data_IF_987237575749
#
_entry.id   IF_987237575749
#
_cell.length_a   1.000
_cell.length_b   1.000
_cell.length_c   1.000
_cell.angle_alpha   90.00
_cell.angle_beta   90.00
_cell.angle_gamma   90.00
#
_symmetry.space_group_name_H-M   'P 1'
#
loop_
_entity.id
_entity.type
_entity.pdbx_description
1 polymer ?
#
# COMPACT_ATOMS: atom_id res chain seq x y z
N UNK A 1 -6.21 1.80 -35.52
CA UNK A 1 -5.53 0.00 -35.21
C UNK A 1 -4.97 0.05 -33.84
N UNK A 2 -5.88 -0.89 -33.20
CA UNK A 2 -5.45 -1.40 -31.88
C UNK A 2 -3.86 -2.18 -32.30
N UNK A 3 -2.77 -1.66 -31.16
CA UNK A 3 -1.55 -2.06 -30.67
C UNK A 3 -1.64 -3.17 -29.87
N UNK A 4 -0.82 -4.37 -30.42
CA UNK A 4 0.16 -4.97 -29.36
C UNK A 4 1.47 -4.33 -28.60
N UNK A 5 1.79 -4.66 -27.46
CA UNK A 5 2.88 -4.24 -26.82
C UNK A 5 3.32 -5.45 -25.38
N UNK A 6 4.33 -5.75 -25.28
CA UNK A 6 4.44 -6.62 -23.81
C UNK A 6 4.23 -5.83 -22.78
N UNK A 7 3.82 -6.48 -21.31
CA UNK A 7 3.74 -5.88 -20.29
C UNK A 7 4.59 -5.15 -19.93
N UNK A 8 5.81 -5.17 -20.02
CA UNK A 8 7.04 -4.25 -19.65
C UNK A 8 6.88 -3.05 -20.66
N UNK A 9 6.59 -3.21 -22.20
CA UNK A 9 6.81 -1.76 -22.53
C UNK A 9 5.10 -0.69 -22.42
N UNK A 10 4.05 -2.08 -22.06
CA UNK A 10 3.06 -1.17 -21.68
C UNK A 10 3.27 -0.46 -20.32
N UNK A 11 3.54 -0.77 -19.74
CA UNK A 11 3.92 -0.56 -18.05
C UNK A 11 4.95 0.77 -18.40
N UNK A 12 6.38 0.54 -18.73
CA UNK A 12 7.33 2.21 -18.71
C UNK A 12 6.72 2.90 -19.67
N UNK A 13 6.01 2.64 -20.63
CA UNK A 13 5.03 3.67 -21.66
C UNK A 13 3.89 4.44 -20.73
N UNK A 14 3.16 3.95 -19.35
CA UNK A 14 1.99 3.97 -18.49
C UNK A 14 2.37 5.48 -17.74
N UNK A 15 3.97 4.47 -16.99
CA UNK A 15 4.32 5.42 -16.31
C UNK A 15 5.20 6.44 -16.27
N UNK A 16 5.59 6.34 -17.64
CA UNK A 16 6.11 8.08 -18.03
C UNK A 16 5.18 8.96 -18.94
N UNK A 17 4.26 8.03 -19.62
CA UNK A 17 3.20 9.26 -20.17
C UNK A 17 2.64 9.88 -19.72
N UNK A 18 1.90 9.00 -17.85
CA UNK A 18 1.04 9.73 -16.91
C UNK A 18 1.85 9.71 -15.58
N UNK A 19 2.39 8.28 -15.12
CA UNK A 19 2.36 8.69 -13.66
C UNK A 19 3.60 9.85 -12.95
N UNK A 20 4.48 9.75 -13.72
CA UNK A 20 5.78 10.52 -13.74
C UNK A 20 5.41 11.94 -14.38
N UNK A 21 4.34 12.39 -15.17
CA UNK A 21 4.44 13.20 -15.63
C UNK A 21 3.70 14.51 -14.72
N UNK A 22 4.51 15.65 -14.93
CA UNK A 22 4.05 16.96 -13.82
C UNK A 22 2.52 17.37 -13.83
N UNK A 23 2.21 17.29 -14.95
CA UNK A 23 0.97 17.37 -14.96
C UNK A 23 -0.35 16.54 -14.44
N UNK A 24 -0.10 15.60 -14.86
CA UNK A 24 -0.81 14.24 -13.69
C UNK A 24 -0.36 14.47 -12.28
N UNK A 25 0.50 14.73 -12.00
CA UNK A 25 1.05 14.96 -10.43
C UNK A 25 -0.08 16.17 -10.08
N UNK A 26 0.38 17.23 -10.55
CA UNK A 26 -0.25 18.44 -10.15
C UNK A 26 -1.91 18.60 -10.19
N UNK A 27 -2.26 17.68 -11.21
CA UNK A 27 -3.77 17.30 -10.95
C UNK A 27 -4.00 16.41 -9.39
N UNK A 28 -3.13 15.40 -9.45
CA UNK A 28 -3.39 14.79 -8.08
C UNK A 28 -2.93 15.62 -6.63
N UNK A 29 -2.14 16.22 -6.84
CA UNK A 29 -1.81 17.55 -5.67
C UNK A 29 -3.44 17.99 -5.55
N UNK A 30 -4.09 18.75 -6.06
CA UNK A 30 -5.38 19.30 -6.65
C UNK A 30 -6.74 18.16 -5.31
N UNK A 31 -6.05 17.19 -5.07
CA UNK A 31 -6.85 16.26 -4.64
C UNK A 31 -6.46 16.04 -3.03
N UNK A 32 -5.39 16.44 -2.67
CA UNK A 32 -4.99 16.45 -1.34
C UNK A 32 -4.47 15.11 -0.95
N UNK A 33 -5.29 14.02 0.00
CA UNK A 33 -5.09 13.44 0.59
C UNK A 33 -5.69 11.86 -0.29
N UNK A 34 -6.60 12.04 -0.82
CA UNK A 34 -7.10 11.35 -2.17
C UNK A 34 -5.93 10.97 -3.12
N UNK A 35 -5.39 12.16 -4.15
CA UNK A 35 -4.24 11.97 -4.24
C UNK A 35 -3.06 11.64 -4.01
N UNK A 36 -2.36 11.72 -2.76
CA UNK A 36 -1.30 10.83 -2.30
C UNK A 36 -2.08 9.34 -2.05
N UNK A 37 -3.27 8.84 -2.14
CA UNK A 37 -3.33 7.92 -1.82
C UNK A 37 -3.30 6.59 -3.29
N UNK A 38 -3.49 7.97 -4.34
CA UNK A 38 -3.39 7.14 -5.57
C UNK A 38 -2.30 7.05 -6.25
N UNK A 39 -0.95 8.07 -5.54
CA UNK A 39 0.84 7.79 -6.30
C UNK A 39 0.86 6.93 -5.91
N UNK A 40 0.99 6.47 -3.91
CA UNK A 40 1.07 5.25 -3.71
C UNK A 40 0.31 4.20 -4.37
N UNK A 41 -0.69 4.14 -4.38
CA UNK A 41 -1.57 3.23 -5.23
C UNK A 41 -0.47 2.44 -6.60
N UNK A 42 0.08 3.28 -7.26
CA UNK A 42 0.42 3.57 -8.25
C UNK A 42 1.92 2.78 -8.12
N UNK A 43 3.06 3.02 -7.15
CA UNK A 43 4.03 2.82 -6.82
C UNK A 43 3.99 1.10 -6.51
N UNK A 44 3.10 0.95 -5.61
CA UNK A 44 1.90 -0.63 -5.19
C UNK A 44 1.52 -1.28 -6.29
N UNK A 45 1.41 -1.12 -7.25
CA UNK A 45 0.58 -1.55 -8.49
C UNK A 45 2.41 -1.62 -9.48
N UNK A 46 3.40 -1.00 -9.29
CA UNK A 46 4.65 -1.82 -10.32
C UNK A 46 5.66 -2.22 -9.30
N UNK A 47 5.66 -2.23 -8.60
CA UNK A 47 5.67 -3.88 -7.31
C UNK A 47 5.57 -4.74 -7.83
N UNK A 48 3.99 -4.69 -7.83
CA UNK A 48 2.93 -5.88 -7.74
C UNK A 48 3.51 -7.01 -9.54
N UNK A 49 3.58 -5.54 -10.19
CA UNK A 49 3.90 -6.11 -11.36
C UNK A 49 5.05 -7.06 -11.83
N UNK A 50 6.08 -6.20 -10.60
CA UNK A 50 7.91 -6.81 -10.61
C UNK A 50 7.58 -7.92 -9.89
N UNK A 51 6.93 -8.44 -9.01
CA UNK A 51 6.55 -9.74 -7.82
C UNK A 51 6.37 -10.74 -9.03
N UNK A 52 5.21 -10.50 -9.80
CA UNK A 52 4.55 -11.40 -10.75
C UNK A 52 5.55 -12.06 -12.74
N UNK A 53 5.93 -10.64 -12.37
CA UNK A 53 6.84 -10.56 -13.59
C UNK A 53 8.73 -10.31 -13.44
N UNK A 54 9.59 -10.95 -12.81
CA UNK A 54 10.63 -10.02 -12.54
C UNK A 54 11.30 -9.10 -13.83
N UNK A 55 10.98 -9.30 -15.00
CA UNK A 55 11.17 -8.20 -15.73
C UNK A 55 10.34 -7.46 -16.37
N UNK A 56 9.55 -7.60 -16.16
CA UNK A 56 8.35 -6.21 -16.64
C UNK A 56 8.27 -5.05 -16.02
N UNK A 57 9.49 -4.61 -14.93
CA UNK A 57 9.94 -3.54 -14.60
C UNK A 57 11.80 -3.95 -14.27
N UNK A 58 12.16 -2.36 -15.21
CA UNK A 58 13.39 -2.37 -14.74
C UNK A 58 14.21 -0.93 -14.06
N UNK A 59 15.00 -0.85 -13.99
CA UNK A 59 16.12 -0.21 -12.73
C UNK A 59 16.04 1.62 -12.72
N UNK A 60 15.88 1.87 -14.11
CA UNK A 60 15.85 3.10 -14.58
C UNK A 60 13.96 3.65 -14.32
N UNK A 61 13.38 2.52 -13.92
CA UNK A 61 11.88 2.80 -13.87
C UNK A 61 11.77 2.97 -12.62
N UNK A 62 12.42 2.44 -11.77
CA UNK A 62 12.41 3.15 -10.32
C UNK A 62 13.27 4.01 -9.55
N UNK A 63 14.45 3.93 -10.64
CA UNK A 63 15.19 5.64 -10.10
C UNK A 63 14.50 7.11 -10.42
N UNK A 64 13.59 6.72 -11.46
CA UNK A 64 12.54 7.66 -12.00
C UNK A 64 11.40 8.28 -11.20
N UNK A 65 10.70 6.87 -10.48
CA UNK A 65 9.86 7.49 -9.22
C UNK A 65 10.26 8.20 -8.34
N UNK A 66 11.89 7.57 -7.78
CA UNK A 66 12.74 8.27 -6.58
C UNK A 66 13.08 9.62 -7.14
N UNK A 67 13.55 10.11 -8.40
CA UNK A 67 13.74 11.20 -8.83
C UNK A 67 12.47 12.47 -8.44
N UNK A 68 11.37 11.76 -9.37
CA UNK A 68 10.15 12.56 -9.56
C UNK A 68 9.31 12.35 -7.65
N UNK A 69 9.35 11.31 -6.79
CA UNK A 69 8.66 11.27 -6.04
C UNK A 69 9.43 11.92 -4.68
N UNK A 70 10.62 11.77 -4.79
CA UNK A 70 11.56 11.80 -3.18
C UNK A 70 12.41 12.71 -3.89
N UNK A 71 12.78 13.20 -4.99
CA UNK A 71 13.44 14.06 -5.30
C UNK A 71 13.38 15.35 -5.91
N UNK A 72 11.93 15.13 -5.70
CA UNK A 72 10.55 16.50 -6.08
C UNK A 72 11.53 17.16 -7.83
N UNK A 73 12.05 16.15 -8.86
CA UNK A 73 12.80 16.86 -9.74
C UNK A 73 12.01 17.33 -10.76
N UNK A 74 10.62 17.48 -10.47
CA UNK A 74 9.86 18.84 -11.27
C UNK A 74 9.23 20.15 -9.95
N UNK A 75 10.29 19.94 -9.07
CA UNK A 75 9.99 21.11 -8.09
C UNK A 75 8.49 21.82 -7.96
N UNK A 76 7.78 20.83 -7.62
CA UNK A 76 6.00 20.75 -7.15
C UNK A 76 6.20 20.72 -5.61
N UNK A 77 6.59 20.72 -5.19
CA UNK A 77 6.59 21.21 -3.63
C UNK A 77 5.94 19.35 -2.94
N UNK A 78 6.66 18.54 -3.37
CA UNK A 78 6.01 17.28 -3.07
C UNK A 78 6.19 16.91 -1.84
N UNK A 79 7.45 17.46 -1.22
CA UNK A 79 7.87 17.20 0.33
C UNK A 79 6.45 17.50 1.03
N UNK A 80 6.75 19.28 1.22
CA UNK A 80 5.97 19.90 1.78
C UNK A 80 4.05 19.58 1.98
N UNK A 81 4.12 19.37 0.41
CA UNK A 81 2.70 18.61 0.09
C UNK A 81 1.66 17.19 1.07
N UNK A 82 2.97 16.27 0.94
CA UNK A 82 2.54 14.87 1.25
C UNK A 82 2.80 15.05 3.18
N UNK A 83 3.63 15.80 3.48
CA UNK A 83 3.61 16.41 4.86
C UNK A 83 2.21 16.88 5.32
N UNK A 84 1.68 17.87 4.34
CA UNK A 84 0.32 18.70 4.32
C UNK A 84 -0.68 17.82 4.89
N UNK A 85 -0.72 16.56 3.66
CA UNK A 85 -1.99 16.28 3.43
C UNK A 85 -1.93 14.63 3.51
N UNK A 86 -0.65 13.99 3.20
CA UNK A 86 -1.02 12.44 3.64
C UNK A 86 0.71 12.12 4.05
N UNK A 87 1.39 12.60 4.89
CA UNK A 87 2.53 11.60 5.22
C UNK A 87 2.89 10.12 5.25
N UNK A 88 1.98 9.62 5.77
CA UNK A 88 2.01 8.15 5.70
C UNK A 88 2.40 7.89 4.66
N UNK A 89 1.58 8.26 3.54
CA UNK A 89 2.10 8.04 1.84
C UNK A 89 2.97 8.07 1.05
N UNK A 90 3.60 9.05 1.95
CA UNK A 90 5.15 9.28 1.78
C UNK A 90 6.24 8.26 2.02
N UNK A 91 5.73 7.74 3.54
CA UNK A 91 6.39 6.76 4.26
C UNK A 91 5.97 5.41 3.51
N UNK A 92 5.14 5.19 2.62
CA UNK A 92 4.60 3.69 2.18
C UNK A 92 5.21 4.00 0.90
N UNK A 93 5.61 5.39 0.08
CA UNK A 93 5.94 5.33 -1.33
C UNK A 93 7.84 4.82 -0.95
N UNK A 94 8.62 5.58 -0.04
CA UNK A 94 10.07 4.98 0.51
C UNK A 94 9.87 3.61 0.98
N UNK A 95 9.00 3.16 1.55
CA UNK A 95 8.89 1.23 1.81
C UNK A 95 9.33 0.61 0.53
N UNK A 96 8.70 1.37 -0.32
CA UNK A 96 8.47 0.53 -1.42
C UNK A 96 9.62 0.46 -2.69
N UNK A 97 10.25 1.76 -2.57
CA UNK A 97 11.60 1.95 -3.01
C UNK A 97 13.07 0.95 -2.41
N UNK A 98 12.58 1.15 -1.02
CA UNK A 98 13.49 -0.12 0.32
C UNK A 98 13.18 -1.40 -0.37
N UNK A 99 12.17 -1.47 -0.50
CA UNK A 99 12.00 -3.27 -0.74
C UNK A 99 12.21 -3.32 -1.74
N UNK A 100 12.15 -2.61 -2.83
CA UNK A 100 13.01 -2.93 -4.36
C UNK A 100 14.31 -3.22 -4.64
N UNK A 101 14.75 -2.42 -3.36
CA UNK A 101 16.24 -2.57 -3.25
C UNK A 101 16.81 -3.52 -2.23
N UNK A 102 15.59 -4.14 -1.35
CA UNK A 102 15.51 -5.55 -0.22
C UNK A 102 15.66 -6.73 -1.22
N UNK A 103 15.02 -6.23 -2.40
CA UNK A 103 14.70 -7.58 -3.15
C UNK A 103 15.63 -7.94 -4.75
N UNK A 104 16.62 -6.84 -4.74
CA UNK A 104 17.55 -6.45 -5.66
C UNK A 104 16.42 -6.77 -7.12
N UNK A 105 15.11 -5.62 -6.88
CA UNK A 105 14.50 -5.98 -8.36
C UNK A 105 15.51 -4.51 -9.00
N UNK A 106 15.98 -3.78 -7.77
CA UNK A 106 16.71 -2.10 -8.41
C UNK A 106 17.77 -2.39 -7.52
N UNK A 107 19.03 -2.03 -8.03
CA UNK A 107 20.23 -1.56 -7.30
C UNK A 107 20.73 -0.11 -7.48
N UNK A 108 19.92 -0.17 -6.80
CA UNK A 108 20.10 1.85 -6.15
C UNK A 108 21.42 2.15 -6.48
N UNK A 109 21.92 3.79 -6.83
CA UNK A 109 23.25 4.02 -6.50
C UNK A 109 22.94 4.54 -5.17
N UNK A 110 24.39 4.67 -4.34
CA UNK A 110 24.69 4.66 -3.38
C UNK A 110 23.92 5.96 -2.99
N UNK A 111 24.33 7.11 -3.96
CA UNK A 111 23.67 8.85 -3.42
C UNK A 111 22.06 8.76 -3.59
N UNK A 112 21.29 7.49 -4.40
CA UNK A 112 20.28 7.50 -4.07
C UNK A 112 19.91 7.16 -2.70
N UNK A 113 19.86 6.05 -2.35
CA UNK A 113 20.24 5.01 -1.02
C UNK A 113 20.42 6.36 -0.01
N UNK A 114 21.06 6.99 -0.07
CA UNK A 114 21.61 8.19 0.90
C UNK A 114 20.16 8.81 1.03
N UNK A 115 20.00 9.11 -0.25
CA UNK A 115 18.50 10.01 -0.31
C UNK A 115 16.90 9.78 0.62
N UNK A 116 16.90 8.33 -0.04
CA UNK A 116 15.72 7.83 0.46
C UNK A 116 16.28 7.76 2.19
N UNK A 117 17.55 6.91 2.35
CA UNK A 117 17.33 7.00 3.79
C UNK A 117 17.22 8.51 5.08
N UNK A 118 18.26 9.59 4.00
CA UNK A 118 17.86 10.78 4.86
C UNK A 118 16.24 11.10 5.24
N UNK A 119 15.59 10.90 3.79
CA UNK A 119 14.20 11.47 3.75
C UNK A 119 13.29 10.64 4.59
N UNK A 120 13.35 9.46 4.29
CA UNK A 120 12.80 8.48 5.59
C UNK A 120 13.06 8.48 7.32
N UNK A 121 14.30 9.10 7.31
CA UNK A 121 14.53 9.60 9.02
C UNK A 121 14.26 11.02 9.05
N UNK A 122 13.90 11.29 8.39
CA UNK A 122 12.93 13.40 8.32
C UNK A 122 11.75 12.36 8.76
N UNK A 123 11.29 12.02 8.23
CA UNK A 123 9.40 11.06 8.58
C UNK A 123 9.39 10.38 9.68
N UNK A 124 10.70 9.75 10.22
CA UNK A 124 10.39 8.87 11.03
C UNK A 124 10.28 9.91 12.27
N UNK A 125 11.39 10.89 12.12
CA UNK A 125 11.93 11.70 13.47
C UNK A 125 10.63 13.01 13.70
N UNK A 126 9.56 12.92 12.53
CA UNK A 126 8.24 13.27 13.25
C UNK A 126 7.29 12.11 13.59
N UNK A 127 8.04 10.91 13.47
CA UNK A 127 6.70 9.88 14.37
C UNK A 127 5.75 9.52 13.56
N UNK A 128 6.50 9.21 11.92
CA UNK A 128 5.69 8.82 11.01
C UNK A 128 5.92 7.35 10.53
N UNK A 129 4.66 6.62 10.89
CA UNK A 129 5.31 5.17 10.10
C UNK A 129 4.52 4.62 10.02
N UNK A 130 4.76 3.77 8.97
CA UNK A 130 3.84 2.60 7.95
C UNK A 130 4.31 1.25 7.70
N UNK A 131 4.17 0.37 7.02
CA UNK A 131 4.83 -0.72 6.71
C UNK A 131 5.22 -2.07 7.31
N UNK A 132 5.49 -2.90 7.00
CA UNK A 132 6.32 -4.21 7.56
C UNK A 132 7.53 -3.95 8.24
N UNK A 133 7.34 -5.06 9.46
CA UNK A 133 8.73 -5.26 10.11
C UNK A 133 10.33 -5.53 9.26
N UNK A 134 10.33 -6.52 8.49
CA UNK A 134 11.64 -6.86 7.77
C UNK A 134 12.19 -5.25 7.12
N UNK A 135 10.67 -4.74 5.97
CA UNK A 135 11.51 -3.56 5.30
C UNK A 135 12.34 -2.48 6.03
N UNK A 136 11.54 -2.58 7.58
CA UNK A 136 11.98 -0.89 8.29
C UNK A 136 13.08 -1.73 9.39
N UNK A 137 13.89 -3.22 9.19
CA UNK A 137 14.86 -3.57 10.00
C UNK A 137 16.15 -2.66 8.56
N UNK A 138 15.93 -3.58 7.38
CA UNK A 138 16.75 -2.95 6.32
C UNK A 138 16.66 -1.53 6.24
N UNK A 139 15.66 -0.57 6.30
CA UNK A 139 15.67 0.95 6.08
C UNK A 139 16.81 1.22 7.35
N UNK A 140 16.62 0.43 8.45
CA UNK A 140 17.54 0.98 9.65
C UNK A 140 19.05 0.69 9.35
N UNK A 141 19.10 -0.88 8.86
CA UNK A 141 20.65 -0.78 8.65
C UNK A 141 21.34 -0.20 7.01
N UNK A 142 20.19 0.18 5.98
CA UNK A 142 20.59 1.52 4.87
C UNK A 142 21.41 2.62 6.21
N UNK A 143 19.97 3.42 6.78
CA UNK A 143 20.50 4.84 7.45
C UNK A 143 21.42 4.29 8.15
N UNK A 144 21.59 3.33 8.78
CA UNK A 144 23.57 2.77 9.77
C UNK A 144 24.53 3.28 8.81
N UNK A 145 24.46 2.65 7.95
CA UNK A 145 25.54 2.59 6.52
C UNK A 145 25.71 4.30 5.94
N UNK A 146 24.79 5.10 6.37
CA UNK A 146 25.44 6.22 5.94
C UNK A 146 25.28 7.47 7.58
N UNK A 147 25.65 6.93 8.87
CA UNK A 147 25.42 7.67 9.79
C UNK A 147 24.10 7.73 10.52
N UNK A 148 23.26 7.37 9.83
CA UNK A 148 22.36 8.25 9.94
C UNK A 148 21.45 7.35 11.24
N UNK A 149 21.52 7.98 12.22
CA UNK A 149 20.27 7.29 13.50
C UNK A 149 19.28 7.27 13.22
N UNK A 150 18.17 6.62 13.71
CA UNK A 150 16.99 6.11 13.74
C UNK A 150 16.99 6.31 14.95
N UNK A 151 16.04 7.67 15.55
CA UNK A 151 16.10 8.10 16.91
C UNK A 151 15.31 7.10 17.53
N UNK A 152 15.36 5.75 17.34
CA UNK A 152 14.66 4.52 18.08
C UNK A 152 15.83 4.77 19.46
N UNK A 153 15.01 4.93 20.53
CA UNK A 153 16.20 4.39 22.09
C UNK A 153 16.90 3.42 22.16
N UNK A 154 17.95 3.50 23.03
CA UNK A 154 18.95 2.59 22.78
C UNK A 154 18.46 1.34 24.19
N UNK A 155 17.66 0.69 23.46
CA UNK A 155 17.76 -1.03 24.07
C UNK A 155 18.18 -1.58 25.11
N UNK A 156 18.76 -1.16 26.64
CA UNK A 156 19.99 -1.06 27.37
C UNK A 156 20.15 -2.54 27.22
N UNK A 157 21.83 -2.94 26.44
CA UNK A 157 21.92 -3.82 26.82
C UNK A 157 22.81 -4.37 27.87
N UNK A 158 22.22 -6.12 28.63
CA UNK A 158 22.06 -6.37 29.73
C UNK A 158 23.69 -6.92 29.37
N UNK A 159 24.60 -6.12 30.43
CA UNK A 159 25.78 -5.80 30.69
C UNK A 159 25.93 -6.28 32.31
N UNK A 160 26.02 -7.10 33.01
CA UNK A 160 26.16 -7.48 33.81
C UNK A 160 27.52 -7.64 34.39
N UNK A 161 27.64 -6.50 36.01
CA UNK A 161 28.72 -6.75 36.80
C UNK A 161 28.13 -6.05 38.27
N UNK A 162 28.42 -6.72 39.23
CA UNK A 162 28.22 -6.51 40.57
C UNK A 162 28.42 -5.53 41.34
N UNK A 163 28.07 -4.81 42.24
CA UNK A 163 28.32 -5.23 43.79
C UNK A 163 27.05 -4.41 44.64
N UNK A 164 27.26 -5.27 45.56
CA UNK A 164 26.68 -5.25 46.84
C UNK A 164 25.96 -3.77 47.61
N UNK A 165 24.28 -4.03 48.23
CA UNK A 165 24.16 -3.15 49.04
C UNK A 165 24.20 -2.70 50.38
N UNK A 166 24.08 -2.23 51.19
CA UNK A 166 23.38 -2.68 52.15
C UNK A 166 22.30 -1.11 52.23
N UNK A 167 21.18 -1.47 52.19
CA UNK A 167 19.85 -1.46 53.62
C UNK A 167 19.82 -0.13 53.89
N UNK A 168 18.37 0.62 53.50
CA UNK A 168 17.24 1.14 54.36
C UNK A 168 16.33 1.34 53.80
N UNK A 169 15.02 2.01 54.16
CA UNK A 169 13.86 1.11 54.21
C UNK A 169 12.94 1.65 52.85
N UNK A 170 11.35 0.78 52.30
CA UNK A 170 10.83 0.89 51.66
C UNK A 170 9.92 2.76 51.01
N UNK A 171 10.35 3.74 50.77
CA UNK A 171 9.39 4.61 50.02
C UNK A 171 8.92 4.22 48.78
N UNK A 172 7.69 4.23 48.57
CA UNK A 172 7.45 4.45 47.32
C UNK A 172 7.50 3.77 45.75
N UNK A 173 6.95 2.68 45.81
CA UNK A 173 7.19 2.37 44.38
C UNK A 173 6.08 2.94 43.49
N UNK A 174 7.21 3.09 42.38
CA UNK A 174 6.47 3.63 41.39
C UNK A 174 5.19 3.39 40.89
N UNK A 175 4.09 3.19 40.61
CA UNK A 175 2.97 2.50 40.30
C UNK A 175 3.45 2.54 39.05
N UNK A 176 3.82 0.97 38.09
CA UNK A 176 3.46 1.00 37.04
C UNK A 176 2.06 0.89 36.61
N UNK A 177 2.17 2.03 35.89
CA UNK A 177 1.05 1.83 34.87
C UNK A 177 0.64 1.05 34.10
N UNK A 178 0.22 -0.18 34.16
CA UNK A 178 -0.18 -1.23 33.23
C UNK A 178 -1.23 -1.28 32.40
N UNK A 179 -0.78 -0.44 31.03
CA UNK A 179 -1.55 -0.20 30.34
C UNK A 179 -2.78 -1.38 29.74
N UNK A 180 -3.58 -0.97 29.11
CA UNK A 180 -4.70 -1.55 29.07
C UNK A 180 -4.49 -2.78 27.71
N UNK A 181 -4.38 -3.96 28.21
CA UNK A 181 -3.87 -5.09 27.55
C UNK A 181 -4.90 -4.96 26.27
N UNK A 182 -4.91 -5.62 25.72
CA UNK A 182 -6.11 -5.57 24.45
C UNK A 182 -6.49 -7.32 24.25
N UNK A 183 -7.46 -7.66 25.04
CA UNK A 183 -7.73 -9.00 24.97
C UNK A 183 -8.55 -9.57 23.77
N UNK A 184 -8.07 -10.03 22.79
CA UNK A 184 -8.46 -10.44 21.51
C UNK A 184 -10.28 -10.95 21.90
N UNK A 185 -11.29 -9.64 21.57
CA UNK A 185 -12.74 -9.86 21.46
C UNK A 185 -12.82 -10.94 20.39
N UNK A 186 -13.13 -12.36 21.02
CA UNK A 186 -13.87 -13.06 19.92
C UNK A 186 -14.78 -12.66 18.68
N UNK A 187 -14.70 -12.54 17.53
CA UNK A 187 -15.56 -12.04 17.01
C UNK A 187 -17.33 -12.12 17.53
N UNK A 188 -18.57 -11.23 17.19
CA UNK A 188 -20.04 -11.05 17.65
C UNK A 188 -20.26 -13.00 17.00
N UNK A 189 -20.33 -13.40 17.91
CA UNK A 189 -21.82 -14.64 17.42
C UNK A 189 -22.47 -13.77 16.47
N UNK A 190 -22.15 -14.15 14.84
CA UNK A 190 -23.55 -13.60 14.53
C UNK A 190 -24.82 -14.99 14.62
N UNK A 191 -25.55 -14.49 15.31
CA UNK A 191 -26.72 -16.05 15.14
C UNK A 191 -26.52 -16.67 13.32
N UNK A 192 -26.37 -17.89 13.66
CA UNK A 192 -26.36 -18.92 12.56
C UNK A 192 -27.52 -18.15 11.67
N UNK A 193 -26.86 -17.64 10.66
CA UNK A 193 -27.96 -17.62 9.17
C UNK A 193 -28.68 -18.27 8.85
N UNK A 194 -30.28 -18.33 9.27
CA UNK A 194 -31.06 -19.46 8.56
C UNK A 194 -30.78 -20.08 7.86
N UNK A 195 -30.92 -21.45 7.72
CA UNK A 195 -30.81 -22.18 6.06
C UNK A 195 -31.73 -21.92 5.29
N UNK A 196 -32.37 -21.63 5.43
CA UNK A 196 -34.32 -21.20 4.64
C UNK A 196 -33.70 -19.56 4.09
N UNK A 197 -33.09 -18.90 4.52
CA UNK A 197 -32.94 -17.93 3.39
C UNK A 197 -32.14 -17.66 2.45
N UNK A 198 -31.30 -18.81 2.67
CA UNK A 198 -30.43 -19.45 1.10
C UNK A 198 -31.42 -19.59 -0.02
N UNK A 199 -32.61 -20.56 0.76
CA UNK A 199 -33.56 -21.57 -0.34
C UNK A 199 -34.68 -20.49 -0.64
N UNK A 200 -34.90 -19.35 0.22
CA UNK A 200 -35.82 -18.36 -0.16
C UNK A 200 -35.05 -17.45 -1.29
N UNK A 201 -33.49 -17.02 -1.32
CA UNK A 201 -32.91 -16.48 -2.55
C UNK A 201 -32.98 -17.30 -4.02
N UNK A 202 -32.70 -18.74 -4.32
CA UNK A 202 -32.96 -19.59 -5.28
C UNK A 202 -34.35 -19.65 -5.59
N UNK A 203 -35.27 -19.28 -4.66
CA UNK A 203 -36.75 -19.70 -4.72
C UNK A 203 -37.10 -18.68 -6.28
N UNK A 204 -36.58 -17.06 -5.44
CA UNK A 204 -36.95 -15.95 -6.07
C UNK A 204 -35.78 -15.77 -7.84
N UNK A 205 -35.00 -16.27 -7.58
CA UNK A 205 -34.13 -16.49 -8.90
C UNK A 205 -34.76 -18.00 -10.08
N UNK A 206 -35.44 -18.50 -9.12
CA UNK A 206 -36.32 -19.88 -10.12
C UNK A 206 -37.41 -19.36 -10.63
N UNK A 207 -38.14 -18.74 -9.95
CA UNK A 207 -39.44 -17.97 -10.30
C UNK A 207 -39.14 -16.74 -11.08
N UNK A 208 -38.11 -16.09 -11.45
CA UNK A 208 -37.41 -14.91 -12.55
C UNK A 208 -37.45 -15.73 -13.47
N UNK A 209 -36.67 -16.92 -13.80
CA UNK A 209 -36.14 -17.78 -14.73
C UNK A 209 -37.36 -18.23 -15.39
N UNK A 210 -38.67 -18.54 -14.31
CA UNK A 210 -39.74 -19.55 -14.92
C UNK A 210 -40.60 -18.40 -15.83
N UNK A 211 -40.70 -16.88 -15.05
CA UNK A 211 -41.50 -15.80 -15.72
C UNK A 211 -41.16 -15.59 -17.19
N UNK A 212 -39.97 -15.40 -16.89
CA UNK A 212 -38.67 -15.20 -19.09
C UNK A 212 -38.84 -16.48 -19.47
N UNK A 213 -39.37 -17.55 -19.27
CA UNK A 213 -39.15 -18.71 -19.79
C UNK A 213 -40.94 -18.82 -20.50
N UNK A 214 -41.80 -18.48 -19.49
CA UNK A 214 -43.14 -18.48 -20.10
C UNK A 214 -43.33 -17.42 -21.06
N UNK A 215 -42.48 -15.98 -20.64
CA UNK A 215 -42.92 -15.15 -21.17
C UNK A 215 -42.13 -15.27 -22.69
N UNK A 216 -41.39 -15.98 -22.50
CA UNK A 216 -40.87 -16.40 -24.19
C UNK A 216 -41.60 -17.24 -24.64
N UNK A 217 -42.19 -18.06 -24.49
CA UNK A 217 -42.96 -19.03 -25.14
C UNK A 217 -44.27 -18.43 -25.75
N UNK A 218 -44.86 -17.14 -24.75
CA UNK A 218 -46.01 -16.42 -25.26
C UNK A 218 -45.86 -15.98 -26.04
N UNK A 219 -43.95 -15.71 -26.59
CA UNK A 219 -43.64 -14.29 -27.62
C UNK A 219 -43.45 -15.55 -29.14
N UNK A 220 -43.39 -16.38 -28.92
CA UNK A 220 -42.77 -17.35 -29.76
C UNK A 220 -44.35 -18.00 -30.56
N UNK A 221 -45.12 -18.01 -29.56
CA UNK A 221 -46.79 -18.31 -30.14
C UNK A 221 -47.75 -17.51 -31.00
N UNK A 222 -47.25 -16.11 -30.71
CA UNK A 222 -47.85 -14.52 -31.41
C UNK A 222 -47.56 -14.63 -33.03
N UNK A 223 -46.00 -15.21 -33.44
CA UNK A 223 -45.59 -14.88 -34.76
C UNK A 223 -46.21 -16.12 -35.41
N UNK A 224 -46.82 -16.60 -34.99
CA UNK A 224 -46.92 -18.23 -36.02
C UNK A 224 -48.51 -17.99 -36.99
N UNK A 225 -49.28 -17.15 -36.49
CA UNK A 225 -50.69 -17.09 -37.28
C UNK A 225 -50.62 -15.71 -38.46
N UNK A 226 -49.77 -15.33 -38.62
CA UNK A 226 -49.89 -13.93 -39.33
C UNK A 226 -49.05 -14.36 -40.70
N UNK A 227 -48.99 -15.81 -41.72
CA UNK A 227 -49.03 -16.30 -42.67
C UNK A 227 -50.08 -16.81 -43.45
N UNK A 228 -51.13 -15.94 -43.74
CA UNK A 228 -51.82 -16.50 -45.33
C UNK A 228 -51.31 -15.83 -46.04
N UNK A 229 -51.27 -17.03 -46.94
CA UNK A 229 -51.27 -16.63 -48.52
C UNK A 229 -52.34 -17.06 -49.39
N UNK A 230 -52.95 -16.36 -49.67
CA UNK A 230 -53.99 -16.80 -50.87
C UNK A 230 -54.15 -15.42 -51.63
#
# INVERSE_FOLDING_TARGET
APRIATAGAFLANELRARYLNPQWISAMQAEGYAGATTMVGIVNNVWGWQVVDPGSVRADQWQAIHDVYVMDKYALGLREWFEQHHPTAQVQLLERLVEAIRRDFWDAPEQTRREIAQRWQALADQNVVAGDEETHEFARQMMAGFGLSSGAAPRPEATSAHSEAPSAPPTAAPERVRGQVMQAQPPPLSPPEPWWRRWLGLLVLMSALAVGAVSQLRHHTRFRLDFNPS
#
